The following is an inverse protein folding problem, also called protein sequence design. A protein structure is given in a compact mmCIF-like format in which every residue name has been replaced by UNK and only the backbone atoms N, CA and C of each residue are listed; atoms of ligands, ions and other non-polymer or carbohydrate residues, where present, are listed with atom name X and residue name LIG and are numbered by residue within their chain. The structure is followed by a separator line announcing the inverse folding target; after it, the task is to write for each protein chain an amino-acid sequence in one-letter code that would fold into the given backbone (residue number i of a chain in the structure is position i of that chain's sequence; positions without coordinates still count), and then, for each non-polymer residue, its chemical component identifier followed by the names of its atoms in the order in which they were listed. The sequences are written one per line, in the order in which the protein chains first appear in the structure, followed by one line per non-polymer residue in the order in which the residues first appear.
data_IF_528257031415
#
_entry.id   IF_528257031415
#
_cell.length_a   1.000
_cell.length_b   1.000
_cell.length_c   1.000
_cell.angle_alpha   90.00
_cell.angle_beta   90.00
_cell.angle_gamma   90.00
#
_symmetry.space_group_name_H-M   'P 1'
#
loop_
_entity.id
_entity.type
_entity.pdbx_description
1 polymer ?
#
# COMPACT_ATOMS: atom_id res chain seq x y z
N UNK A 1 5.69 -53.85 0.75
CA UNK A 1 5.91 -52.35 -0.36
C UNK A 1 5.77 -51.21 0.70
N UNK A 2 7.28 -50.68 1.10
CA UNK A 2 7.23 -49.43 2.10
C UNK A 2 6.93 -48.16 0.91
N UNK A 3 5.73 -47.48 1.35
CA UNK A 3 5.04 -45.96 0.83
C UNK A 3 6.26 -45.64 0.89
N UNK A 4 7.15 -44.95 0.00
CA UNK A 4 8.08 -44.27 -0.19
C UNK A 4 7.43 -42.39 0.41
N UNK A 5 7.80 -42.06 1.37
CA UNK A 5 7.86 -40.74 2.08
C UNK A 5 8.43 -39.64 1.18
N UNK A 6 7.76 -39.31 0.45
CA UNK A 6 8.26 -38.07 -0.52
C UNK A 6 8.12 -37.08 0.25
N UNK A 7 9.71 -36.76 0.75
CA UNK A 7 10.54 -35.52 1.44
C UNK A 7 10.62 -34.23 0.21
N UNK A 8 9.78 -33.70 -0.21
CA UNK A 8 10.11 -32.36 -0.43
C UNK A 8 10.29 -31.66 0.85
N UNK A 9 11.27 -31.36 1.42
CA UNK A 9 11.96 -30.82 2.41
C UNK A 9 11.80 -29.37 2.06
N UNK A 10 10.78 -28.95 2.46
CA UNK A 10 10.39 -27.35 2.90
C UNK A 10 10.42 -26.71 3.61
N UNK A 11 11.57 -25.73 4.09
CA UNK A 11 12.53 -25.51 5.52
C UNK A 11 11.71 -24.19 5.60
N UNK A 12 10.94 -24.33 6.68
CA UNK A 12 9.83 -23.49 7.28
C UNK A 12 10.90 -22.38 8.48
N UNK A 13 10.59 -21.27 7.92
CA UNK A 13 11.22 -20.45 9.12
C UNK A 13 10.39 -19.90 10.09
N UNK A 14 9.74 -20.12 10.14
CA UNK A 14 8.21 -19.65 10.73
C UNK A 14 8.38 -19.58 12.36
N UNK A 15 9.59 -20.42 13.12
CA UNK A 15 9.74 -19.70 14.55
C UNK A 15 10.98 -19.14 14.70
N UNK A 16 11.62 -18.55 13.22
CA UNK A 16 12.06 -17.28 13.83
C UNK A 16 11.78 -15.56 13.67
N UNK A 17 12.15 -14.59 14.55
CA UNK A 17 11.75 -13.48 13.99
C UNK A 17 12.06 -13.23 12.23
N UNK A 18 11.55 -12.27 11.76
CA UNK A 18 11.95 -11.53 10.22
C UNK A 18 11.70 -10.45 10.17
N UNK A 19 12.60 -9.81 9.78
CA UNK A 19 12.47 -8.53 9.50
C UNK A 19 12.72 -7.84 7.95
N UNK A 20 11.79 -7.15 7.43
CA UNK A 20 12.00 -6.88 6.16
C UNK A 20 11.77 -5.38 5.70
N UNK A 21 12.53 -4.68 4.64
CA UNK A 21 12.50 -3.30 4.69
C UNK A 21 12.21 -3.30 2.91
N UNK A 22 11.38 -2.71 2.57
CA UNK A 22 11.11 -2.59 1.47
C UNK A 22 10.43 -0.51 0.86
N UNK A 23 10.88 -0.48 -0.57
CA UNK A 23 10.93 0.90 -0.84
C UNK A 23 9.76 0.65 -2.29
N UNK A 24 8.33 1.36 -1.96
CA UNK A 24 7.73 1.60 -3.60
C UNK A 24 7.19 3.10 -3.73
N UNK A 25 7.13 3.11 -4.86
CA UNK A 25 6.82 4.49 -5.32
C UNK A 25 5.19 4.66 -5.91
N UNK A 26 4.58 3.12 -5.54
CA UNK A 26 2.88 3.27 -5.82
C UNK A 26 2.45 4.09 -4.90
N UNK A 27 1.78 4.88 -5.31
CA UNK A 27 0.79 5.84 -4.18
C UNK A 27 -0.48 6.24 -4.50
N UNK A 28 -0.92 5.87 -4.19
CA UNK A 28 -2.93 6.02 -4.35
C UNK A 28 -3.68 7.61 -5.03
N UNK A 29 -4.11 7.55 -6.00
CA UNK A 29 -4.53 8.54 -6.30
C UNK A 29 -6.33 8.69 -6.23
N UNK A 30 -7.28 9.72 -6.01
CA UNK A 30 -8.51 9.62 -5.94
C UNK A 30 -9.31 10.77 -7.26
N UNK A 31 -9.91 9.87 -7.55
CA UNK A 31 -10.67 10.22 -8.96
C UNK A 31 -12.03 10.93 -8.42
N UNK A 32 -12.31 12.23 -8.85
CA UNK A 32 -13.99 12.65 -8.33
C UNK A 32 -14.55 13.08 -10.19
N UNK A 33 -15.65 11.95 -10.39
CA UNK A 33 -16.25 12.53 -11.70
C UNK A 33 -17.63 12.49 -11.58
N UNK A 34 -18.16 13.70 -12.18
CA UNK A 34 -19.29 14.86 -12.38
C UNK A 34 -19.99 14.85 -13.71
N UNK A 35 -20.92 14.68 -14.17
CA UNK A 35 -21.51 14.51 -15.49
C UNK A 35 -22.69 13.47 -15.78
N UNK A 36 -22.99 13.30 -16.87
CA UNK A 36 -23.68 12.20 -17.35
C UNK A 36 -22.10 11.42 -17.74
N UNK A 37 -22.91 9.81 -18.34
CA UNK A 37 -22.32 8.60 -18.07
C UNK A 37 -21.39 9.05 -19.71
N UNK A 38 -19.86 9.15 -19.59
CA UNK A 38 -19.06 9.08 -21.20
C UNK A 38 -19.11 10.90 -21.10
N UNK A 39 -19.18 11.58 -20.20
CA UNK A 39 -18.78 13.00 -20.49
C UNK A 39 -18.20 14.05 -19.03
N UNK A 40 -18.12 13.01 -18.15
CA UNK A 40 -17.64 13.06 -16.57
C UNK A 40 -16.66 14.28 -16.82
N UNK A 41 -16.70 15.51 -16.15
CA UNK A 41 -15.47 15.95 -15.48
C UNK A 41 -15.05 14.90 -14.65
N UNK A 42 -13.27 14.95 -14.75
CA UNK A 42 -12.67 14.22 -13.38
C UNK A 42 -11.59 15.12 -12.73
N UNK A 43 -11.65 15.06 -11.60
CA UNK A 43 -10.69 15.66 -10.88
C UNK A 43 -10.03 14.59 -10.24
N UNK A 44 -8.72 14.93 -9.96
CA UNK A 44 -8.07 13.99 -9.82
C UNK A 44 -7.30 14.40 -8.51
N UNK A 45 -7.49 13.98 -7.36
CA UNK A 45 -7.20 14.49 -6.39
C UNK A 45 -5.43 13.02 -6.28
N UNK A 46 -4.42 13.59 -5.99
CA UNK A 46 -2.93 13.44 -5.58
C UNK A 46 -2.23 13.75 -4.55
N UNK A 47 -1.49 12.30 -4.10
CA UNK A 47 -0.29 12.82 -3.17
C UNK A 47 0.70 13.52 -3.49
N UNK A 48 1.49 14.57 -2.81
CA UNK A 48 2.78 14.70 -3.26
C UNK A 48 3.94 14.00 -2.56
N UNK A 49 3.77 12.82 -1.71
CA UNK A 49 4.69 11.77 -1.88
C UNK A 49 4.53 10.68 -2.70
N UNK A 50 6.07 10.80 -3.29
CA UNK A 50 6.53 10.12 -4.54
C UNK A 50 6.93 8.46 -3.97
N UNK A 51 7.14 8.29 -2.75
CA UNK A 51 8.04 7.37 -2.47
C UNK A 51 7.58 6.81 -0.90
N UNK A 52 7.01 5.27 -0.93
CA UNK A 52 7.23 4.97 1.00
C UNK A 52 7.92 3.62 1.08
N UNK A 53 8.54 4.29 2.46
CA UNK A 53 8.99 2.76 2.91
C UNK A 53 8.19 1.89 3.68
N UNK A 54 8.32 0.66 4.01
CA UNK A 54 7.74 -0.49 4.84
C UNK A 54 8.44 -1.10 5.04
N UNK A 55 8.39 -1.25 6.56
CA UNK A 55 9.34 -1.69 7.54
C UNK A 55 8.21 -3.30 7.89
N UNK A 56 8.20 -4.34 7.92
CA UNK A 56 7.77 -6.15 8.41
C UNK A 56 8.73 -6.17 9.34
N UNK A 57 7.31 -6.84 10.21
CA UNK A 57 8.70 -8.00 11.48
C UNK A 57 7.46 -9.17 11.38
N UNK A 58 7.85 -10.62 10.83
CA UNK A 58 6.99 -11.80 10.97
C UNK A 58 7.30 -12.72 12.07
N UNK A 59 6.84 -13.14 12.15
CA UNK A 59 6.94 -14.27 13.57
C UNK A 59 5.66 -15.68 13.58
N UNK A 60 6.26 -16.67 13.50
CA UNK A 60 4.71 -17.95 13.00
C UNK A 60 4.12 -17.57 12.36
N UNK A 61 2.75 -17.08 13.23
CA UNK A 61 1.53 -16.90 12.38
C UNK A 61 0.76 -15.57 11.90
N UNK A 62 1.75 -14.28 12.20
CA UNK A 62 1.24 -13.41 12.54
C UNK A 62 2.77 -12.44 11.38
N UNK A 63 2.40 -11.07 10.70
CA UNK A 63 2.82 -10.25 10.20
C UNK A 63 2.46 -8.80 10.76
N UNK A 64 3.32 -8.18 10.61
CA UNK A 64 3.05 -7.01 10.80
C UNK A 64 3.42 -5.90 10.13
N UNK A 65 3.18 -4.67 9.52
CA UNK A 65 3.74 -3.92 8.45
C UNK A 65 2.96 -2.28 8.99
N UNK A 66 4.21 -1.36 8.81
CA UNK A 66 3.97 -0.32 8.94
C UNK A 66 4.86 0.44 7.46
N UNK A 67 4.06 1.28 6.65
CA UNK A 67 4.00 1.81 5.61
C UNK A 67 3.92 3.73 5.98
N UNK A 68 5.16 3.90 5.54
CA UNK A 68 5.24 5.43 5.45
C UNK A 68 5.61 6.36 4.42
N UNK A 69 5.68 7.46 4.26
CA UNK A 69 6.22 8.41 2.97
C UNK A 69 6.94 9.74 4.06
N UNK A 70 8.81 9.01 3.94
CA UNK A 70 9.03 9.79 5.16
C UNK A 70 9.80 10.85 3.96
N UNK A 71 9.73 12.23 4.62
CA UNK A 71 10.05 13.35 4.23
C UNK A 71 11.34 13.40 3.78
N UNK A 72 12.58 13.03 4.20
CA UNK A 72 13.73 12.86 3.82
C UNK A 72 14.23 12.48 2.33
N UNK A 73 13.43 11.90 1.50
CA UNK A 73 13.42 11.40 -0.13
C UNK A 73 13.10 13.06 -0.56
N UNK A 74 14.33 13.51 -1.59
CA UNK A 74 13.21 15.07 -2.33
C UNK A 74 12.03 14.86 -3.09
N UNK A 75 12.03 13.55 -3.70
CA UNK A 75 11.09 13.49 -4.49
C UNK A 75 9.45 13.37 -3.00
N UNK A 76 9.61 13.14 -2.07
CA UNK A 76 9.09 13.92 -1.35
C UNK A 76 8.37 15.26 -0.47
N UNK A 77 9.29 16.12 -1.47
CA UNK A 77 9.20 17.35 -0.85
C UNK A 77 8.86 18.56 -2.09
N UNK A 78 8.33 18.21 -3.24
CA UNK A 78 7.47 19.46 -3.96
C UNK A 78 6.39 20.28 -2.97
N UNK A 79 6.89 20.89 -1.76
CA UNK A 79 5.83 21.84 -1.65
C UNK A 79 5.50 22.81 -2.19
N UNK A 80 6.51 23.59 -2.58
CA UNK A 80 6.39 25.12 -3.18
C UNK A 80 4.70 24.74 -4.35
N UNK A 81 4.96 23.68 -5.19
CA UNK A 81 4.18 23.47 -6.16
C UNK A 81 2.91 22.88 -5.57
N UNK A 82 3.28 21.81 -4.68
CA UNK A 82 2.04 20.69 -4.89
C UNK A 82 1.77 20.68 -3.22
N UNK A 83 2.10 21.42 -2.20
CA UNK A 83 1.83 21.51 -0.97
C UNK A 83 2.47 19.96 -0.27
N UNK A 84 2.15 20.08 1.37
CA UNK A 84 2.53 18.56 2.03
C UNK A 84 1.88 17.77 2.34
N UNK A 85 2.16 17.08 1.62
CA UNK A 85 1.81 15.12 1.94
C UNK A 85 1.92 14.39 2.79
N UNK A 86 0.92 13.60 3.94
CA UNK A 86 1.66 12.76 4.44
C UNK A 86 0.81 11.17 4.05
N UNK A 87 1.41 10.04 4.47
CA UNK A 87 0.85 8.96 4.07
C UNK A 87 1.21 7.84 5.32
N UNK A 88 0.49 7.09 5.63
CA UNK A 88 0.85 6.06 7.25
C UNK A 88 -0.08 4.79 6.38
N UNK A 89 0.64 3.79 6.33
CA UNK A 89 -0.54 2.27 6.53
C UNK A 89 0.05 1.65 7.61
N UNK A 90 -0.54 1.03 8.08
CA UNK A 90 -0.40 0.24 9.19
C UNK A 90 -1.45 -0.87 9.12
N UNK A 91 -0.76 -2.14 8.32
CA UNK A 91 -1.49 -3.84 8.15
C UNK A 91 -0.72 -4.78 9.06
N UNK A 92 -1.80 -5.72 9.46
CA UNK A 92 -1.72 -6.92 10.17
C UNK A 92 -2.58 -7.96 9.62
N UNK A 93 -1.40 -9.14 9.08
CA UNK A 93 -1.62 -10.16 8.77
C UNK A 93 -1.37 -11.71 9.49
N UNK A 94 -2.53 -12.59 9.60
CA UNK A 94 -2.81 -13.82 10.41
C UNK A 94 -2.61 -14.69 9.26
N UNK A 95 -2.46 -16.26 9.94
CA UNK A 95 -1.78 -17.04 8.95
C UNK A 95 -2.22 -18.45 9.86
N UNK A 96 -3.85 -18.86 10.41
CA UNK A 96 -3.91 -19.94 11.06
C UNK A 96 -4.36 -20.92 10.18
N UNK A 97 -4.14 -21.73 10.26
CA UNK A 97 -3.78 -23.46 9.02
C UNK A 97 -4.18 -22.86 7.70
N UNK A 98 -5.35 -22.26 6.79
CA UNK A 98 -5.32 -22.71 5.52
C UNK A 98 -5.89 -21.46 5.57
N UNK A 99 -6.48 -20.31 6.78
CA UNK A 99 -7.00 -19.12 6.68
C UNK A 99 -5.96 -18.24 6.83
N UNK A 100 -6.34 -16.79 5.53
CA UNK A 100 -5.56 -15.68 5.49
C UNK A 100 -6.25 -15.21 6.15
N UNK A 101 -5.86 -14.22 7.22
CA UNK A 101 -6.78 -12.72 7.33
C UNK A 101 -5.85 -11.70 7.56
N UNK A 102 -6.33 -10.98 7.39
CA UNK A 102 -5.79 -9.51 7.02
C UNK A 102 -6.50 -7.84 7.37
N UNK A 103 -5.93 -7.31 8.00
CA UNK A 103 -6.47 -6.08 8.58
C UNK A 103 -5.59 -4.70 8.09
N UNK A 104 -6.46 -3.71 8.00
CA UNK A 104 -5.37 -2.63 7.72
C UNK A 104 -6.07 -1.46 8.02
N UNK A 105 -5.62 -0.30 8.60
CA UNK A 105 -5.49 0.57 8.38
C UNK A 105 -4.72 1.63 7.40
N UNK A 106 -5.22 2.79 6.68
CA UNK A 106 -4.19 3.53 5.84
C UNK A 106 -5.36 5.41 6.49
N UNK A 107 -4.22 5.97 6.58
CA UNK A 107 -4.68 7.43 6.72
C UNK A 107 -3.39 8.26 5.80
N UNK A 108 -4.12 8.94 4.74
CA UNK A 108 -3.58 10.14 3.81
C UNK A 108 -3.74 11.33 4.22
N UNK A 109 -3.04 12.17 4.06
CA UNK A 109 -3.66 13.63 4.10
C UNK A 109 -2.54 14.70 2.97
N UNK A 110 -3.15 15.71 2.86
CA UNK A 110 -2.73 16.84 2.08
C UNK A 110 -2.70 16.17 0.55
N UNK A 111 -3.51 17.07 -0.11
CA UNK A 111 -3.58 16.36 -1.47
C UNK A 111 -3.55 17.68 -2.82
N UNK A 112 -3.30 17.75 -3.54
CA UNK A 112 -3.46 18.71 -4.71
C UNK A 112 -3.95 18.03 -6.17
N UNK A 113 -4.64 18.74 -6.95
CA UNK A 113 -5.74 18.65 -8.18
C UNK A 113 -4.30 18.21 -9.12
N UNK A 114 -4.32 17.14 -9.41
CA UNK A 114 -2.92 16.37 -10.79
C UNK A 114 -3.53 16.91 -11.68
N UNK A 115 -4.78 16.90 -12.62
CA UNK A 115 -5.26 17.58 -13.66
C UNK A 115 -5.97 19.04 -14.06
N UNK A 116 -5.18 19.75 -13.02
CA UNK A 116 -4.89 21.09 -13.38
C UNK A 116 -5.63 21.97 -14.51
N UNK A 117 -4.46 21.50 -15.47
CA UNK A 117 -4.67 22.15 -17.03
C UNK A 117 -6.05 21.75 -17.28
N UNK A 118 -6.58 20.74 -16.95
CA UNK A 118 -8.00 20.11 -18.08
C UNK A 118 -9.24 20.69 -16.63
N UNK A 119 -8.76 21.31 -15.38
CA UNK A 119 -10.13 21.40 -14.64
C UNK A 119 -10.30 23.14 -14.79
N UNK A 120 -9.07 23.83 -15.07
CA UNK A 120 -8.20 24.94 -14.67
C UNK A 120 -7.41 25.46 -15.96
N UNK A 121 -8.24 25.90 -17.01
CA UNK A 121 -7.71 26.52 -18.93
C UNK A 121 -6.60 27.31 -18.21
N UNK A 122 -6.73 28.74 -17.33
CA UNK A 122 -6.08 29.80 -17.23
C UNK A 122 -4.63 29.12 -16.05
N UNK A 123 -4.58 27.67 -15.66
CA UNK A 123 -3.58 27.30 -15.39
C UNK A 123 -1.95 26.87 -16.29
N UNK A 124 -1.13 27.64 -16.21
CA UNK A 124 0.44 27.32 -16.41
C UNK A 124 1.15 26.82 -15.72
N UNK A 125 1.87 25.98 -16.65
CA UNK A 125 3.01 25.20 -15.62
C UNK A 125 3.56 25.61 -15.16
N UNK A 126 4.39 25.60 -14.10
CA UNK A 126 4.81 26.56 -12.96
C UNK A 126 4.49 27.18 -12.32
N UNK A 127 3.27 27.36 -12.49
CA UNK A 127 2.52 27.99 -11.29
C UNK A 127 1.66 26.86 -10.19
N UNK A 128 1.80 27.33 -8.89
CA UNK A 128 1.39 26.04 -7.79
C UNK A 128 0.01 25.39 -8.29
N UNK A 129 -0.30 24.07 -8.13
CA UNK A 129 -1.22 23.22 -7.60
C UNK A 129 -2.57 24.31 -7.23
N UNK A 130 -3.72 23.31 -7.46
CA UNK A 130 -4.78 24.16 -6.15
C UNK A 130 -4.77 22.59 -5.15
N UNK A 131 -4.05 22.80 -4.09
CA UNK A 131 -3.76 22.12 -2.79
C UNK A 131 -5.10 22.13 -2.21
N UNK A 132 -5.47 21.10 -1.43
CA UNK A 132 -5.99 21.17 -0.13
C UNK A 132 -4.82 20.11 1.40
N UNK A 133 -4.65 21.19 2.18
CA UNK A 133 -3.88 20.80 3.08
C UNK A 133 -4.42 19.75 3.95
N UNK A 134 -6.14 20.15 4.51
CA UNK A 134 -6.63 19.31 5.50
C UNK A 134 -7.51 18.09 4.77
N UNK A 135 -8.03 18.14 3.60
CA UNK A 135 -8.36 17.02 2.91
C UNK A 135 -7.49 15.88 3.57
N UNK A 136 -8.64 14.65 3.99
CA UNK A 136 -7.78 13.70 5.09
C UNK A 136 -8.64 12.54 4.25
N UNK A 137 -8.14 11.78 4.07
CA UNK A 137 -8.69 9.97 3.27
C UNK A 137 -8.43 9.08 4.53
N UNK A 138 -9.30 8.24 5.43
CA UNK A 138 -9.24 7.58 6.08
C UNK A 138 -9.76 6.13 6.22
N UNK A 139 -8.90 5.00 5.84
CA UNK A 139 -9.33 3.95 5.12
C UNK A 139 -9.15 2.76 6.25
N UNK A 140 -10.03 2.07 6.32
CA UNK A 140 -10.36 0.69 7.18
C UNK A 140 -10.50 -0.56 6.54
N UNK A 141 -10.13 -1.84 6.87
CA UNK A 141 -10.47 -2.99 5.69
C UNK A 141 -10.02 -4.12 6.42
N UNK A 142 -10.37 -5.15 5.24
CA UNK A 142 -9.41 -6.49 5.77
C UNK A 142 -10.24 -6.92 4.89
N UNK A 143 -9.09 -8.73 4.73
CA UNK A 143 -10.03 -9.52 3.47
C UNK A 143 -10.01 -10.90 4.20
N UNK A 144 -10.37 -11.97 4.02
CA UNK A 144 -10.11 -13.34 4.49
C UNK A 144 -9.99 -14.28 3.31
N UNK A 145 -9.13 -15.45 2.91
CA UNK A 145 -9.19 -16.02 2.32
C UNK A 145 -8.29 -17.07 2.38
N UNK A 146 -9.17 -18.55 1.78
CA UNK A 146 -8.83 -19.72 2.36
C UNK A 146 -7.70 -20.31 0.63
N UNK A 147 -7.10 -21.38 1.62
CA UNK A 147 -6.32 -21.77 0.85
C UNK A 147 -6.95 -23.52 -0.09
N UNK A 148 -7.53 -23.51 -1.11
CA UNK A 148 -8.17 -24.73 -1.41
C UNK A 148 -6.76 -25.59 -1.73
N UNK A 149 -5.61 -25.62 -1.99
CA UNK A 149 -4.77 -26.80 -2.23
C UNK A 149 -3.59 -26.92 -0.74
N UNK A 150 -3.83 -28.14 -0.34
CA UNK A 150 -2.95 -28.45 1.03
C UNK A 150 -1.33 -28.79 1.08
N UNK A 151 -0.64 -28.67 -0.16
CA UNK A 151 0.24 -28.50 -0.74
C UNK A 151 0.97 -27.16 -0.86
N UNK A 152 -0.07 -26.04 -1.26
CA UNK A 152 0.45 -25.05 -0.96
C UNK A 152 0.85 -23.75 0.37
N UNK A 153 1.96 -23.57 0.22
CA UNK A 153 2.14 -22.43 1.18
C UNK A 153 2.29 -21.00 0.63
N UNK A 154 0.91 -20.23 1.24
CA UNK A 154 0.80 -18.80 0.81
C UNK A 154 1.69 -17.61 1.80
N UNK A 155 2.68 -18.38 2.78
CA UNK A 155 3.52 -17.63 3.71
C UNK A 155 4.77 -17.43 2.58
N UNK A 156 5.44 -18.59 1.78
CA UNK A 156 6.06 -18.39 1.09
C UNK A 156 6.20 -16.93 0.19
N UNK A 157 4.89 -17.07 -0.52
CA UNK A 157 4.45 -15.44 -1.57
C UNK A 157 4.73 -14.45 -0.40
N UNK A 158 3.82 -14.48 0.93
CA UNK A 158 3.51 -13.41 1.14
C UNK A 158 4.77 -12.86 2.01
N UNK A 159 5.48 -13.63 2.64
CA UNK A 159 6.52 -13.51 3.80
C UNK A 159 8.30 -13.49 3.09
N UNK A 160 7.87 -14.66 1.78
CA UNK A 160 8.98 -15.45 1.68
C UNK A 160 9.96 -15.80 2.46
N UNK A 161 9.57 -16.56 3.56
CA UNK A 161 9.97 -17.33 4.47
C UNK A 161 9.50 -18.86 4.79
N UNK A 162 9.62 -19.14 3.23
CA UNK A 162 9.85 -20.87 3.63
C UNK A 162 10.01 -20.65 1.51
N UNK A 163 10.93 -22.06 1.73
CA UNK A 163 11.77 -22.29 0.31
C UNK A 163 11.84 -23.57 0.15
#
# INVERSE_FOLDING_TARGET
MNAQQDTADIKSYANQVMIRANLDTNLESYIYSEGEEGKEKQQIFSINNKTKVSLSIDYRIISATLSFAPRFFSENKDNELKGSSSYTDFSVRFFPKRIIQNLYYKNVKGFYIENMKEVFPEWREGQPYMQFPDLRVQSFGGSTSYILNKKFSARSIYTQGEW
#
